data_IF_056281477113
#
_entry.id   IF_056281477113
#
_cell.length_a   1.000
_cell.length_b   1.000
_cell.length_c   1.000
_cell.angle_alpha   90.00
_cell.angle_beta   90.00
_cell.angle_gamma   90.00
#
_symmetry.space_group_name_H-M   'P 1'
#
loop_
_entity.id
_entity.type
_entity.pdbx_description
1 polymer ?
#
# COMPACT_ATOMS: atom_id res chain seq x y z
N UNK A 1 -6.86 -6.07 15.50
CA UNK A 1 -7.26 -4.66 15.35
C UNK A 1 -6.13 -3.90 14.77
N UNK A 2 -6.29 -2.96 13.62
CA UNK A 2 -5.54 -2.14 14.05
C UNK A 2 -5.22 -1.41 15.11
N UNK A 3 -4.44 -0.34 15.16
CA UNK A 3 -3.82 0.48 16.16
C UNK A 3 -4.76 1.81 15.90
N UNK A 4 -5.55 2.38 16.89
CA UNK A 4 -6.48 3.44 16.25
C UNK A 4 -5.49 4.71 15.95
N UNK A 5 -5.71 5.27 15.08
CA UNK A 5 -4.74 6.64 14.87
C UNK A 5 -5.21 7.75 16.31
N UNK A 6 -4.15 8.11 16.60
CA UNK A 6 -3.85 9.62 17.69
C UNK A 6 -4.37 11.00 17.01
N UNK A 7 -5.55 11.07 17.41
CA UNK A 7 -6.10 12.57 16.43
C UNK A 7 -5.99 13.52 17.60
N UNK A 8 -5.63 14.79 17.13
CA UNK A 8 -5.31 16.16 17.25
C UNK A 8 -7.12 16.61 17.59
N UNK A 9 -6.97 17.00 18.82
CA UNK A 9 -8.84 17.80 18.79
C UNK A 9 -9.11 18.40 17.85
N UNK A 10 -10.58 18.21 17.55
CA UNK A 10 -11.62 18.46 16.41
C UNK A 10 -10.84 18.29 15.10
N UNK A 11 -9.92 16.83 15.03
CA UNK A 11 -9.87 15.86 13.76
C UNK A 11 -11.18 15.05 13.40
N UNK A 12 -11.85 14.68 12.36
CA UNK A 12 -13.22 13.63 12.54
C UNK A 12 -12.08 12.78 11.70
N UNK A 13 -12.09 10.93 12.03
CA UNK A 13 -11.69 10.46 11.65
C UNK A 13 -12.73 9.78 10.62
N UNK A 14 -12.80 9.35 9.14
CA UNK A 14 -13.50 8.57 8.73
C UNK A 14 -13.03 7.53 8.49
N UNK A 15 -13.63 6.31 8.44
CA UNK A 15 -12.52 4.93 8.40
C UNK A 15 -13.22 4.73 7.00
N UNK A 16 -12.54 4.45 6.03
CA UNK A 16 -12.93 4.22 4.58
C UNK A 16 -12.30 2.51 4.06
N UNK A 17 -13.06 1.97 4.77
CA UNK A 17 -12.52 -0.06 4.11
C UNK A 17 -12.51 -0.12 2.98
N UNK A 18 -11.17 -0.25 2.05
CA UNK A 18 -11.29 -0.48 1.17
C UNK A 18 -11.20 -2.18 0.63
N UNK A 19 -11.01 -3.13 1.62
CA UNK A 19 -10.33 -4.66 1.54
C UNK A 19 -11.69 -4.99 2.52
N UNK A 20 -12.53 -4.58 2.70
CA UNK A 20 -13.92 -5.25 3.02
C UNK A 20 -14.07 -6.30 2.89
N UNK A 21 -14.17 -6.56 1.57
CA UNK A 21 -14.63 -7.84 0.90
C UNK A 21 -13.66 -8.52 0.20
N UNK A 22 -12.56 -7.99 0.55
CA UNK A 22 -11.01 -9.31 -0.08
C UNK A 22 -11.36 -10.34 0.53
N UNK A 23 -10.90 -11.43 -0.35
CA UNK A 23 -11.08 -12.78 -0.15
C UNK A 23 -9.24 -13.01 -0.10
N UNK A 24 -8.60 -13.37 0.99
CA UNK A 24 -7.54 -14.34 1.15
C UNK A 24 -6.64 -12.97 0.66
N UNK A 25 -6.30 -12.44 2.27
CA UNK A 25 -5.18 -10.79 2.09
C UNK A 25 -3.72 -11.68 2.59
N UNK A 26 -2.80 -10.92 1.81
CA UNK A 26 -1.67 -10.93 2.34
C UNK A 26 -1.35 -11.87 3.57
N UNK A 27 -0.26 -12.64 3.98
CA UNK A 27 -0.33 -13.33 5.32
C UNK A 27 0.25 -12.01 6.42
N UNK A 28 -0.56 -11.99 7.32
CA UNK A 28 -0.88 -11.64 8.67
C UNK A 28 0.96 -11.35 8.81
N UNK A 29 1.51 -12.21 8.77
CA UNK A 29 3.04 -12.48 9.13
C UNK A 29 4.11 -12.14 8.57
N UNK A 30 3.83 -11.09 7.54
CA UNK A 30 5.10 -11.02 6.14
C UNK A 30 6.15 -10.68 7.16
N UNK A 31 6.41 -9.30 8.08
CA UNK A 31 7.55 -9.78 8.83
C UNK A 31 7.95 -10.64 9.61
N UNK A 32 7.64 -11.05 10.33
CA UNK A 32 7.94 -12.59 10.74
C UNK A 32 8.64 -13.54 9.47
N UNK A 33 7.72 -13.86 8.26
CA UNK A 33 8.58 -14.43 7.70
C UNK A 33 10.29 -14.28 6.75
N UNK A 34 10.82 -12.69 6.77
CA UNK A 34 11.45 -11.76 6.46
C UNK A 34 12.42 -12.45 7.67
N UNK A 35 12.15 -12.97 8.85
CA UNK A 35 12.92 -12.76 10.08
C UNK A 35 14.04 -14.33 9.52
N UNK A 36 12.70 -15.38 8.52
CA UNK A 36 13.60 -16.52 8.03
C UNK A 36 13.40 -16.67 7.11
N UNK A 37 14.82 -16.46 6.07
CA UNK A 37 14.83 -16.76 4.83
C UNK A 37 14.42 -17.77 3.98
N UNK A 38 14.49 -18.66 4.78
CA UNK A 38 14.10 -20.65 4.50
C UNK A 38 12.77 -20.67 4.18
N UNK A 39 11.77 -20.47 5.27
CA UNK A 39 10.59 -20.03 5.53
C UNK A 39 9.57 -18.98 4.30
N UNK A 40 10.76 -17.88 4.47
CA UNK A 40 10.18 -16.62 3.45
C UNK A 40 10.53 -17.17 1.95
N UNK A 41 11.36 -17.90 1.51
CA UNK A 41 11.44 -18.38 0.42
C UNK A 41 10.11 -19.31 0.04
N UNK A 42 9.71 -20.30 1.10
CA UNK A 42 9.11 -21.50 0.86
C UNK A 42 7.37 -21.04 0.48
N UNK A 43 6.93 -19.52 1.50
CA UNK A 43 6.06 -19.21 1.21
C UNK A 43 5.57 -18.40 0.43
N UNK A 44 6.80 -17.50 -0.06
CA UNK A 44 6.52 -16.53 -0.87
C UNK A 44 7.38 -16.18 -2.24
N UNK A 45 8.24 -16.99 -2.13
CA UNK A 45 9.25 -16.96 -3.29
C UNK A 45 8.59 -17.85 -4.92
N UNK A 46 9.56 -17.62 -5.59
CA UNK A 46 9.30 -18.01 -6.81
C UNK A 46 7.96 -17.08 -7.51
N UNK A 47 7.73 -15.95 -7.02
CA UNK A 47 6.59 -15.09 -7.94
C UNK A 47 5.48 -15.37 -6.88
N UNK A 48 5.33 -15.82 -5.51
CA UNK A 48 3.98 -15.62 -5.17
C UNK A 48 3.36 -14.59 -4.46
N UNK A 49 4.50 -13.99 -3.98
CA UNK A 49 4.19 -12.54 -3.68
C UNK A 49 3.97 -11.51 -4.26
N UNK A 50 4.33 -11.70 -5.67
CA UNK A 50 4.52 -10.74 -6.81
C UNK A 50 2.98 -10.85 -7.11
N UNK A 51 2.06 -12.07 -6.84
CA UNK A 51 1.12 -12.20 -7.85
C UNK A 51 0.10 -11.89 -6.76
N UNK A 52 -0.03 -12.08 -5.40
CA UNK A 52 -0.66 -11.55 -4.67
C UNK A 52 -0.33 -9.99 -4.29
N UNK A 53 0.47 -9.34 -5.02
CA UNK A 53 -0.16 -7.72 -4.58
C UNK A 53 -0.36 -7.54 -5.81
N UNK A 54 -0.01 -8.26 -7.16
CA UNK A 54 -0.93 -7.87 -8.46
C UNK A 54 -2.36 -7.92 -8.60
N UNK A 55 -2.73 -9.29 -7.30
CA UNK A 55 -3.95 -9.28 -7.18
C UNK A 55 -4.54 -8.02 -6.47
N UNK A 56 -4.21 -8.23 -5.10
CA UNK A 56 -4.33 -6.99 -4.35
C UNK A 56 -4.85 -5.31 -5.02
N UNK A 57 -3.98 -5.00 -6.14
CA UNK A 57 -3.99 -3.99 -6.66
C UNK A 57 -5.25 -3.81 -7.71
N UNK A 58 -5.38 -5.29 -8.06
CA UNK A 58 -7.06 -5.61 -8.92
C UNK A 58 -8.36 -5.49 -7.64
N UNK A 59 -7.82 -5.71 -6.57
CA UNK A 59 -9.13 -5.96 -5.84
C UNK A 59 -9.29 -3.60 -5.26
N UNK A 60 -7.58 -3.18 -5.67
CA UNK A 60 -8.24 -2.00 -4.93
C UNK A 60 -9.48 -1.03 -6.13
N UNK A 61 -9.21 -1.97 -7.23
CA UNK A 61 -10.02 -1.21 -8.74
C UNK A 61 -11.82 -1.71 -8.47
N UNK A 62 -11.92 -3.59 -8.43
CA UNK A 62 -12.42 -4.36 -8.63
C UNK A 62 -13.80 -4.31 -7.44
N UNK A 63 -13.11 -4.80 -6.18
CA UNK A 63 -14.32 -4.62 -5.07
C UNK A 63 -14.83 -3.68 -5.36
N UNK A 64 -16.59 -3.83 -4.44
CA UNK A 64 -17.46 -3.22 -4.07
C UNK A 64 -17.01 -2.19 -3.05
N UNK A 65 -16.48 -2.86 -1.74
CA UNK A 65 -16.19 -2.11 -1.09
C UNK A 65 -14.85 -1.48 -1.27
N UNK A 66 -14.07 -1.43 -1.98
CA UNK A 66 -13.39 -0.27 -2.69
C UNK A 66 -14.06 0.97 -3.26
N UNK A 67 -14.78 0.33 -4.47
CA UNK A 67 -15.23 1.56 -4.93
C UNK A 67 -16.15 1.92 -4.37
N UNK A 68 -16.63 1.89 -3.11
CA UNK A 68 -17.74 2.48 -2.37
C UNK A 68 -16.50 3.32 -1.51
N UNK A 69 -15.47 2.84 -0.60
CA UNK A 69 -14.34 3.72 -0.19
C UNK A 69 -13.77 4.86 -0.86
N UNK A 70 -13.68 4.47 -2.46
CA UNK A 70 -12.69 5.69 -2.87
C UNK A 70 -13.84 6.78 -3.58
N UNK A 71 -14.92 6.70 -3.79
CA UNK A 71 -15.75 6.93 -4.37
C UNK A 71 -16.10 8.22 -2.75
N UNK A 72 -16.51 7.69 -1.81
CA UNK A 72 -16.13 8.34 -0.51
C UNK A 72 -15.31 9.42 -0.34
N UNK A 73 -13.84 9.19 -0.38
CA UNK A 73 -12.80 9.91 -0.34
C UNK A 73 -12.95 11.18 -1.55
N UNK A 74 -12.89 10.71 -2.78
CA UNK A 74 -12.84 11.64 -3.53
C UNK A 74 -14.41 13.01 -3.83
N UNK A 75 -15.25 12.51 -3.26
CA UNK A 75 -16.13 13.32 -2.89
C UNK A 75 -16.15 14.40 -1.31
N UNK A 76 -15.32 13.28 -0.64
CA UNK A 76 -15.32 14.42 0.67
C UNK A 76 -14.13 15.12 0.06
N UNK A 77 -12.78 14.78 -0.48
CA UNK A 77 -12.24 15.73 -0.72
C UNK A 77 -12.58 16.80 -1.76
N UNK A 78 -13.44 16.65 -2.60
CA UNK A 78 -14.16 17.90 -3.39
C UNK A 78 -14.84 18.62 -2.79
N UNK A 79 -15.28 18.37 -1.38
CA UNK A 79 -16.28 19.34 -0.31
C UNK A 79 -15.20 20.45 0.27
N UNK A 80 -15.18 21.33 0.38
CA UNK A 80 -14.71 22.41 0.66
C UNK A 80 -14.55 22.46 2.37
N UNK A 81 -15.31 22.10 2.42
CA UNK A 81 -16.01 22.23 4.06
C UNK A 81 -15.23 21.39 4.88
N UNK A 82 -14.85 19.98 4.33
CA UNK A 82 -14.24 19.26 5.01
C UNK A 82 -12.77 19.33 5.17
N UNK A 83 -12.05 20.17 4.24
CA UNK A 83 -10.26 20.53 4.36
C UNK A 83 -10.09 21.96 5.62
N UNK A 84 -8.79 21.44 5.30
CA UNK A 84 -7.71 20.49 5.05
C UNK A 84 -7.94 18.83 5.34
N UNK A 85 -7.79 18.11 4.55
CA UNK A 85 -7.83 16.75 5.04
C UNK A 85 -6.68 15.84 4.50
N UNK A 86 -6.20 15.06 5.30
CA UNK A 86 -5.37 13.71 5.28
C UNK A 86 -5.96 12.30 5.09
N UNK A 87 -5.59 11.57 4.01
CA UNK A 87 -5.23 10.54 3.95
C UNK A 87 -4.49 9.33 4.06
N UNK A 88 -3.96 8.38 4.30
CA UNK A 88 -3.49 7.57 4.44
C UNK A 88 -3.75 6.14 5.05
N UNK A 89 -3.17 5.10 4.98
CA UNK A 89 -3.37 3.39 5.13
C UNK A 89 -2.77 3.04 6.02
N UNK A 90 -1.93 1.43 5.94
CA UNK A 90 -0.83 1.42 7.30
C UNK A 90 0.27 1.94 6.85
N UNK A 91 1.14 1.74 5.83
CA UNK A 91 2.58 1.96 5.34
C UNK A 91 2.31 3.52 4.19
N UNK A 92 1.28 3.44 4.08
CA UNK A 92 1.17 4.99 2.84
C UNK A 92 1.64 4.66 1.64
N UNK A 93 1.88 3.89 1.27
CA UNK A 93 2.13 3.47 -0.29
C UNK A 93 1.45 3.18 -1.32
N UNK A 94 0.62 1.32 -0.74
CA UNK A 94 -0.44 0.71 -1.61
C UNK A 94 -1.72 1.58 -2.07
N UNK A 95 -2.47 1.32 -0.98
CA UNK A 95 -3.85 1.48 -0.90
C UNK A 95 -3.79 3.49 -1.13
N UNK A 96 -3.26 4.30 -0.55
CA UNK A 96 -2.91 5.41 -0.17
C UNK A 96 -1.84 6.05 -1.68
N UNK A 97 -1.00 5.13 -2.44
CA UNK A 97 -0.37 5.26 -3.69
C UNK A 97 -1.57 5.56 -4.54
N UNK A 98 -2.32 4.64 -4.50
CA UNK A 98 -3.52 4.22 -5.62
C UNK A 98 -4.26 5.45 -5.38
N UNK A 99 -4.80 5.66 -4.58
CA UNK A 99 -5.81 7.46 -4.23
C UNK A 99 -4.80 8.21 -4.78
N UNK A 100 -3.98 8.49 -4.50
CA UNK A 100 -3.10 9.58 -4.92
C UNK A 100 -2.68 9.87 -6.13
N UNK A 101 -2.74 8.69 -6.73
CA UNK A 101 -2.52 8.65 -8.34
C UNK A 101 -3.73 8.32 -9.21
N UNK A 102 -4.82 8.05 -8.68
CA UNK A 102 -6.15 8.29 -9.25
C UNK A 102 -6.26 10.23 -8.95
N UNK A 103 -6.34 10.51 -7.52
CA UNK A 103 -6.35 12.18 -7.22
C UNK A 103 -5.76 12.50 -8.84
N UNK A 104 -4.51 12.67 -8.56
CA UNK A 104 -3.72 13.11 -9.50
C UNK A 104 -4.42 13.20 -11.23
N UNK A 105 -4.59 11.87 -11.48
CA UNK A 105 -5.00 11.75 -13.03
C UNK A 105 -6.53 11.95 -12.84
N UNK A 106 -7.17 12.35 -11.70
CA UNK A 106 -8.91 12.91 -11.91
C UNK A 106 -8.39 14.93 -12.25
N UNK A 107 -7.19 14.99 -11.58
CA UNK A 107 -6.85 16.40 -11.76
C UNK A 107 -6.00 17.32 -13.02
N UNK A 108 -6.09 15.50 -14.33
CA UNK A 108 -5.68 16.14 -15.43
C UNK A 108 -3.74 15.95 -15.22
N UNK A 109 -2.93 15.62 -14.04
CA UNK A 109 -1.98 15.89 -13.96
C UNK A 109 -1.51 14.64 -14.98
N UNK A 110 -0.20 14.73 -15.61
CA UNK A 110 -0.02 13.87 -17.25
C UNK A 110 0.72 12.49 -16.18
N UNK A 111 0.46 11.52 -16.90
CA UNK A 111 0.76 10.30 -16.35
C UNK A 111 1.68 9.62 -15.62
N UNK A 112 2.93 10.38 -16.55
CA UNK A 112 4.10 10.34 -16.24
C UNK A 112 4.74 10.92 -14.77
N UNK A 113 3.80 12.53 -14.95
CA UNK A 113 4.34 12.73 -13.23
C UNK A 113 3.82 11.65 -12.27
N UNK A 114 2.58 11.73 -12.82
CA UNK A 114 1.67 10.66 -11.91
C UNK A 114 2.60 9.26 -11.36
N UNK A 115 3.48 8.71 -12.48
CA UNK A 115 4.04 7.43 -11.58
C UNK A 115 5.15 7.86 -11.24
N UNK A 116 5.68 9.14 -11.83
CA UNK A 116 7.21 9.48 -10.88
C UNK A 116 6.80 10.00 -9.52
N UNK A 117 5.97 10.34 -9.14
CA UNK A 117 5.36 10.53 -7.90
C UNK A 117 5.21 9.20 -7.05
N UNK A 118 4.19 8.11 -7.91
CA UNK A 118 4.36 6.84 -7.35
C UNK A 118 5.24 6.18 -6.68
N UNK A 119 6.53 6.37 -8.06
CA UNK A 119 7.69 5.43 -7.98
C UNK A 119 8.59 6.26 -6.95
N UNK A 120 8.47 7.32 -6.42
CA UNK A 120 9.30 7.95 -5.45
C UNK A 120 8.92 7.54 -3.33
N UNK A 121 7.73 6.74 -3.77
CA UNK A 121 7.27 5.82 -2.62
C UNK A 121 8.76 5.14 -2.27
N UNK A 122 9.36 4.62 -3.26
CA UNK A 122 10.76 3.53 -2.53
C UNK A 122 11.88 4.77 -1.99
N UNK A 123 11.90 5.83 -2.55
CA UNK A 123 12.92 6.65 -2.11
C UNK A 123 12.66 6.88 -0.73
N UNK A 124 11.91 7.03 -0.14
CA UNK A 124 11.62 7.26 1.17
C UNK A 124 11.07 5.57 2.11
N UNK A 125 10.77 4.70 1.58
CA UNK A 125 10.22 3.54 2.28
C UNK A 125 11.71 2.25 2.40
N UNK A 126 11.95 2.78 1.71
CA UNK A 126 13.22 1.09 0.73
C UNK A 126 14.41 1.46 2.37
N UNK A 127 14.74 2.59 2.39
CA UNK A 127 15.91 2.94 3.59
C UNK A 127 15.42 2.66 4.60
N UNK A 128 14.20 2.86 5.30
CA UNK A 128 13.55 2.32 6.29
C UNK A 128 13.54 1.11 7.09
N UNK A 129 13.81 -0.04 5.86
CA UNK A 129 13.96 -1.72 6.19
C UNK A 129 15.05 -1.48 5.29
N UNK A 130 15.95 -0.82 5.07
CA UNK A 130 17.35 -1.63 4.29
C UNK A 130 18.07 -2.40 5.34
N UNK A 131 18.03 -2.53 6.50
CA UNK A 131 18.88 -3.54 7.35
C UNK A 131 18.19 -5.16 7.33
N UNK A 132 16.20 -4.83 7.01
CA UNK A 132 15.99 -6.33 6.95
C UNK A 132 15.98 -7.07 5.91
N UNK A 133 15.95 -5.95 5.05
CA UNK A 133 16.02 -6.04 3.58
C UNK A 133 17.06 -6.59 3.15
N UNK A 134 18.94 -6.07 3.69
CA UNK A 134 19.77 -6.71 4.21
C UNK A 134 20.27 -8.36 4.44
N UNK A 135 19.71 -7.99 5.41
CA UNK A 135 19.86 -9.48 6.65
C UNK A 135 18.86 -10.45 5.82
N UNK A 136 17.80 -10.27 4.99
CA UNK A 136 17.08 -11.39 4.73
C UNK A 136 17.98 -12.06 3.60
N UNK A 137 18.36 -10.92 2.74
CA UNK A 137 19.01 -11.64 1.32
C UNK A 137 20.33 -12.15 1.98
N UNK A 138 21.23 -11.76 2.47
CA UNK A 138 22.41 -12.48 2.95
C UNK A 138 22.59 -13.84 3.81
N UNK A 139 20.90 -13.98 4.38
CA UNK A 139 20.78 -15.17 4.91
C UNK A 139 20.16 -16.29 3.71
N UNK A 140 20.27 -16.01 2.65
CA UNK A 140 19.63 -16.53 1.48
C UNK A 140 18.11 -16.48 0.83
N UNK A 141 17.45 -15.42 1.36
CA UNK A 141 16.41 -14.96 0.43
C UNK A 141 16.18 -14.74 -0.48
N UNK A 142 15.09 -14.72 -1.20
CA UNK A 142 15.02 -14.15 -3.03
C UNK A 142 14.82 -12.74 -2.65
N UNK A 143 15.38 -11.68 -3.26
CA UNK A 143 15.91 -10.35 -3.36
C UNK A 143 14.24 -9.67 -3.61
N UNK A 144 13.45 -10.33 -4.27
CA UNK A 144 12.13 -10.06 -4.93
C UNK A 144 11.34 -9.90 -4.17
N UNK A 145 11.27 -11.06 -2.80
CA UNK A 145 10.19 -10.78 -1.72
C UNK A 145 10.12 -9.68 -1.13
N UNK A 146 11.18 -9.00 -0.09
CA UNK A 146 11.27 -7.85 0.16
C UNK A 146 10.58 -6.30 -0.66
N UNK A 147 11.51 -6.71 -1.75
CA UNK A 147 11.24 -5.89 -2.85
C UNK A 147 9.48 -5.75 -3.01
N UNK A 148 8.82 -7.04 -3.04
CA UNK A 148 7.64 -6.85 -3.30
C UNK A 148 6.97 -6.08 -2.01
N UNK A 149 7.20 -6.58 -1.04
CA UNK A 149 6.95 -6.21 0.81
C UNK A 149 7.06 -4.78 0.49
N UNK A 150 8.24 -4.25 0.17
CA UNK A 150 8.36 -2.85 0.77
C UNK A 150 8.62 -1.95 -0.17
N UNK A 151 8.37 -2.43 -1.06
CA UNK A 151 8.72 -1.04 -2.57
C UNK A 151 7.27 -0.89 -3.35
N UNK A 152 7.31 -0.13 -3.65
CA UNK A 152 6.33 -0.33 -5.32
C UNK A 152 6.76 -0.37 -6.42
N UNK A 153 6.49 -0.95 -7.68
CA UNK A 153 6.61 -1.14 -8.89
C UNK A 153 5.47 -0.26 -10.17
N UNK A 154 5.82 -0.55 -10.96
CA UNK A 154 4.71 0.08 -11.89
C UNK A 154 5.24 -1.31 -13.19
N UNK A 155 4.07 -2.29 -13.28
CA UNK A 155 3.31 -3.00 -14.23
C UNK A 155 2.79 -2.76 -15.25
#
# INVERSE_FOLDING_TARGET
>A
TPLPDELPPGVNNVWLDVLKDASGSAPTNLLALLQDPKEGNKALGGGKIEATFVKSYRDFISLPSARTAYRELFTSLADQSKLPALFHCTTGKDRTGWAAAALLTLLDVPKKTVMEDYLRSNDYILPLYKEVIDSFVAGGGEPSIPQAIFGVKVE
#
